data_IF_952398548396
#
_entry.id   IF_952398548396
#
_cell.length_a   1.000
_cell.length_b   1.000
_cell.length_c   1.000
_cell.angle_alpha   90.00
_cell.angle_beta   90.00
_cell.angle_gamma   90.00
#
_symmetry.space_group_name_H-M   'P 1'
#
loop_
_entity.id
_entity.type
_entity.pdbx_description
1 polymer ?
#
# COMPACT_ATOMS: atom_id res chain seq x y z
N UNK A 1 -8.90 9.03 -11.61
CA UNK A 1 -8.14 8.71 -10.63
C UNK A 1 -6.82 8.36 -11.36
N UNK A 2 -5.99 9.18 -10.41
CA UNK A 2 -4.50 9.07 -10.59
C UNK A 2 -3.76 8.10 -9.61
N UNK A 3 -2.94 7.15 -10.02
CA UNK A 3 -2.57 6.32 -8.51
C UNK A 3 -1.37 7.34 -8.38
N UNK A 4 -0.79 6.90 -7.01
CA UNK A 4 0.40 7.58 -6.55
C UNK A 4 1.67 6.30 -6.65
N UNK A 5 2.67 7.21 -7.45
CA UNK A 5 3.65 6.28 -7.95
C UNK A 5 3.80 5.78 -6.47
N UNK A 6 4.73 4.14 -6.72
CA UNK A 6 4.82 3.37 -4.99
C UNK A 6 6.42 4.24 -4.66
N UNK A 7 7.04 4.64 -5.14
CA UNK A 7 8.02 5.66 -4.80
C UNK A 7 8.09 6.56 -3.82
N UNK A 8 6.44 7.18 -4.50
CA UNK A 8 6.15 8.59 -3.77
C UNK A 8 5.41 8.28 -1.99
N UNK A 9 5.29 6.75 -2.13
CA UNK A 9 4.42 6.28 -0.54
C UNK A 9 5.66 6.26 0.36
N UNK A 10 5.54 6.67 1.25
CA UNK A 10 6.16 6.26 2.56
C UNK A 10 6.03 5.10 3.06
N UNK A 11 7.43 4.59 4.09
CA UNK A 11 7.42 3.33 4.35
C UNK A 11 6.58 2.57 5.24
N UNK A 12 5.88 4.06 6.10
CA UNK A 12 5.09 3.86 7.31
C UNK A 12 3.64 3.38 6.57
N UNK A 13 3.39 4.48 5.39
CA UNK A 13 1.92 4.42 4.53
C UNK A 13 1.52 3.48 3.54
N UNK A 14 2.44 2.48 3.61
CA UNK A 14 2.16 1.28 2.42
C UNK A 14 0.63 0.36 2.97
N UNK A 15 0.78 0.17 4.67
CA UNK A 15 -0.08 -0.83 4.62
C UNK A 15 -1.71 0.07 4.45
N UNK A 16 -1.65 1.35 4.97
CA UNK A 16 -2.90 2.14 4.93
C UNK A 16 -3.27 2.71 3.04
N UNK A 17 -2.62 2.58 2.26
CA UNK A 17 -2.16 2.51 1.13
C UNK A 17 -2.65 1.77 0.45
N UNK A 18 -2.73 -0.27 0.51
CA UNK A 18 -2.90 -1.20 0.19
C UNK A 18 -4.31 -1.39 0.79
N UNK A 19 -4.43 -1.28 2.06
CA UNK A 19 -5.84 -1.59 2.17
C UNK A 19 -7.13 -0.41 1.82
N UNK A 20 -6.56 0.87 1.61
CA UNK A 20 -7.36 1.87 0.17
C UNK A 20 -7.54 1.53 -1.07
N UNK A 21 -5.77 0.63 -1.93
CA UNK A 21 -6.46 0.33 -3.19
C UNK A 21 -7.50 -0.47 -3.10
N UNK A 22 -7.29 -1.97 -1.92
CA UNK A 22 -8.48 -3.07 -1.84
C UNK A 22 -9.54 -2.91 -1.47
N UNK A 23 -10.18 -1.49 -0.65
CA UNK A 23 -11.88 -0.52 -1.00
C UNK A 23 -11.77 -0.30 -2.35
N UNK A 24 -11.12 -0.60 -3.28
CA UNK A 24 -11.40 0.73 -4.26
C UNK A 24 -11.11 1.99 -4.49
N UNK A 25 -10.12 2.62 -3.73
CA UNK A 25 -10.03 3.65 -3.69
C UNK A 25 -8.72 3.96 -4.43
N UNK A 26 -8.26 4.84 -5.34
CA UNK A 26 -7.75 5.85 -5.97
C UNK A 26 -6.33 4.49 -6.90
N UNK A 27 -7.47 3.40 -7.24
CA UNK A 27 -6.80 2.46 -8.45
C UNK A 27 -8.00 2.12 -8.60
N UNK A 28 -7.53 1.99 -10.27
CA UNK A 28 -8.57 1.70 -11.21
C UNK A 28 -8.73 0.17 -10.89
N UNK A 29 -7.81 -0.73 -10.93
CA UNK A 29 -7.22 -2.05 -10.22
C UNK A 29 -7.59 -2.76 -9.02
N UNK A 30 -7.77 -3.86 -8.83
CA UNK A 30 -8.07 -4.62 -7.43
C UNK A 30 -6.94 -4.75 -7.23
N UNK A 31 -6.09 -5.03 -5.95
CA UNK A 31 -4.88 -5.67 -5.56
C UNK A 31 -5.11 -7.40 -5.57
N UNK A 32 -4.06 -8.32 -5.89
CA UNK A 32 -4.19 -9.62 -5.86
C UNK A 32 -3.64 -10.00 -4.34
N UNK A 33 -4.41 -10.91 -4.00
CA UNK A 33 -3.72 -11.67 -2.73
C UNK A 33 -3.20 -11.63 -2.50
N UNK A 34 -1.79 -12.19 -2.86
CA UNK A 34 -0.47 -11.37 -2.47
C UNK A 34 -0.06 -10.31 -2.05
N UNK A 35 -0.40 -8.85 -2.91
CA UNK A 35 -0.16 -7.63 -2.96
C UNK A 35 -0.42 -7.34 -1.29
N UNK A 36 -1.38 -7.55 -0.92
CA UNK A 36 -1.95 -8.10 0.03
C UNK A 36 -0.77 -8.57 1.45
N UNK A 37 -0.67 -9.39 1.25
CA UNK A 37 0.49 -10.35 1.97
C UNK A 37 1.52 -9.09 2.55
N UNK A 38 1.82 -8.52 1.14
CA UNK A 38 3.18 -8.06 1.18
C UNK A 38 3.15 -7.07 1.46
N UNK A 39 2.26 -6.55 1.82
CA UNK A 39 1.51 -4.81 2.78
C UNK A 39 2.18 -4.67 3.70
N UNK A 40 3.78 -5.02 3.97
CA UNK A 40 4.14 -4.62 4.98
C UNK A 40 4.73 -3.43 5.55
N UNK A 41 4.85 -2.47 6.85
CA UNK A 41 4.99 -1.41 6.76
C UNK A 41 6.85 -1.16 7.23
N UNK A 42 7.29 -0.42 7.75
CA UNK A 42 8.56 -0.45 8.55
C UNK A 42 8.95 -1.20 9.68
N UNK A 43 9.95 -1.43 9.53
CA UNK A 43 10.43 -2.56 10.83
C UNK A 43 10.50 -1.60 11.90
N UNK A 44 10.50 -2.25 13.38
CA UNK A 44 10.11 -1.91 14.52
C UNK A 44 11.91 -1.77 14.98
N UNK A 45 12.78 -2.42 14.67
CA UNK A 45 13.60 -2.89 15.31
C UNK A 45 15.12 -2.18 15.07
N UNK A 46 14.71 -0.87 14.60
CA UNK A 46 15.22 0.55 14.63
C UNK A 46 15.12 1.38 15.48
N UNK A 47 13.89 1.16 16.63
CA UNK A 47 13.95 1.67 17.82
C UNK A 47 14.41 0.92 19.03
#
# INVERSE_FOLDING_TARGET
>A
RVPIPDELIPADAHVEIAAKKAAGYFSPEAPTPKDLNDAIGRSLEKY
#
